data_IF_753524132087
#
_entry.id   IF_753524132087
#
_cell.length_a   1.000
_cell.length_b   1.000
_cell.length_c   1.000
_cell.angle_alpha   90.00
_cell.angle_beta   90.00
_cell.angle_gamma   90.00
#
_symmetry.space_group_name_H-M   'P 1'
#
loop_
_entity.id
_entity.type
_entity.pdbx_description
1 polymer ?
#
# COMPACT_ATOMS: atom_id res chain seq x y z
N UNK A 1 -4.00 1.18 -12.07
CA UNK A 1 -3.83 2.36 -11.40
C UNK A 1 -5.20 3.04 -11.12
N UNK A 2 -5.04 4.34 -10.87
CA UNK A 2 -6.56 4.87 -10.64
C UNK A 2 -6.59 6.20 -10.19
N UNK A 3 -6.65 7.39 -11.39
CA UNK A 3 -6.19 8.49 -10.96
C UNK A 3 -7.27 9.56 -11.06
N UNK A 4 -7.07 10.71 -10.48
CA UNK A 4 -8.48 11.67 -10.41
C UNK A 4 -7.50 13.24 -9.34
N UNK A 5 -8.36 13.91 -9.50
CA UNK A 5 -8.07 15.22 -8.73
C UNK A 5 -8.30 14.97 -6.92
N UNK A 6 -8.31 15.45 -6.42
CA UNK A 6 -8.47 15.52 -4.80
C UNK A 6 -9.85 15.75 -4.76
N UNK A 7 -10.47 15.04 -3.86
CA UNK A 7 -11.70 14.88 -3.96
C UNK A 7 -13.33 14.08 -4.53
N UNK A 8 -12.19 13.90 -5.61
CA UNK A 8 -12.90 13.23 -6.86
C UNK A 8 -14.04 12.22 -6.51
N UNK A 9 -13.43 11.24 -5.35
CA UNK A 9 -14.08 9.80 -5.09
C UNK A 9 -12.91 8.76 -4.98
N UNK A 10 -11.70 8.92 -5.18
CA UNK A 10 -10.62 7.65 -5.77
C UNK A 10 -10.89 6.95 -4.42
N UNK A 11 -10.93 7.41 -2.79
CA UNK A 11 -10.66 6.77 -1.79
C UNK A 11 -12.05 5.86 -0.94
N UNK A 12 -13.04 6.47 -1.73
CA UNK A 12 -14.66 6.39 -1.56
C UNK A 12 -14.85 4.66 -2.73
N UNK A 13 -14.01 4.89 -3.77
CA UNK A 13 -13.63 3.44 -4.80
C UNK A 13 -12.79 2.23 -4.24
N UNK A 14 -11.98 2.89 -3.35
CA UNK A 14 -10.93 1.97 -2.71
C UNK A 14 -12.09 0.96 -1.40
N UNK A 15 -12.75 2.19 -1.39
CA UNK A 15 -12.92 0.99 -0.14
C UNK A 15 -14.05 0.73 -0.37
N UNK A 16 -14.93 0.57 -1.53
CA UNK A 16 -15.99 -0.18 -1.86
C UNK A 16 -15.56 -1.52 -2.38
N UNK A 17 -14.39 -1.15 -2.81
CA UNK A 17 -13.75 -2.02 -3.38
C UNK A 17 -13.39 -3.43 -2.60
N UNK A 18 -12.46 -2.75 -1.32
CA UNK A 18 -12.04 -3.28 -0.19
C UNK A 18 -13.31 -4.39 0.24
N UNK A 19 -14.50 -3.55 0.40
CA UNK A 19 -15.70 -4.04 0.74
C UNK A 19 -16.00 -5.52 0.13
N UNK A 20 -15.90 -5.36 -1.31
CA UNK A 20 -16.32 -6.69 -2.27
C UNK A 20 -15.41 -7.56 -1.58
N UNK A 21 -13.89 -7.84 -1.77
CA UNK A 21 -13.08 -8.52 -1.75
C UNK A 21 -13.21 -8.84 -0.35
N UNK A 22 -13.62 -8.63 0.56
CA UNK A 22 -13.52 -8.99 1.97
C UNK A 22 -14.27 -9.97 2.43
N UNK A 23 -15.43 -10.25 0.80
CA UNK A 23 -16.26 -11.50 0.85
C UNK A 23 -15.39 -12.43 0.53
N UNK A 24 -14.40 -12.85 0.26
CA UNK A 24 -13.66 -13.53 -1.43
C UNK A 24 -12.51 -14.44 -0.45
N UNK A 25 -12.12 -14.08 0.97
CA UNK A 25 -11.42 -14.71 1.65
C UNK A 25 -9.86 -13.91 1.00
N UNK A 26 -9.32 -13.17 0.80
CA UNK A 26 -8.43 -12.18 -0.21
C UNK A 26 -7.59 -11.97 1.24
N UNK A 27 -6.37 -11.94 1.41
CA UNK A 27 -5.51 -11.29 2.47
C UNK A 27 -5.43 -9.74 1.58
N UNK A 28 -6.10 -8.56 2.59
CA UNK A 28 -5.72 -6.97 2.14
C UNK A 28 -4.57 -6.96 2.93
N UNK A 29 -3.97 -5.77 2.13
CA UNK A 29 -2.48 -5.01 2.11
C UNK A 29 -2.62 -4.00 2.20
N UNK A 30 -2.79 -2.73 3.01
CA UNK A 30 -2.82 -1.51 2.55
C UNK A 30 -1.66 -0.81 3.29
N UNK A 31 -1.41 0.20 2.07
CA UNK A 31 -0.18 1.03 2.12
C UNK A 31 -0.55 2.54 1.94
N UNK A 32 -0.29 3.75 2.99
CA UNK A 32 -0.79 4.47 2.70
C UNK A 32 0.49 5.61 2.58
N UNK A 33 1.08 6.82 1.76
CA UNK A 33 2.07 7.74 1.57
C UNK A 33 1.04 8.87 1.96
N UNK A 34 2.01 9.42 2.12
CA UNK A 34 1.55 10.48 2.94
C UNK A 34 2.54 12.01 2.58
N UNK A 35 2.28 13.26 2.79
CA UNK A 35 3.17 14.78 2.69
C UNK A 35 4.04 14.51 3.24
N UNK A 36 3.93 14.62 4.69
CA UNK A 36 4.22 14.64 6.03
C UNK A 36 6.00 13.41 6.01
N UNK A 37 5.66 12.43 4.94
CA UNK A 37 6.53 11.24 5.33
C UNK A 37 7.38 11.09 3.65
N UNK A 38 7.38 12.05 2.93
CA UNK A 38 8.10 11.83 1.54
C UNK A 38 9.59 11.80 1.98
N UNK A 39 9.83 12.23 2.79
CA UNK A 39 11.54 12.52 2.99
C UNK A 39 12.16 11.11 3.65
N UNK A 40 10.75 9.83 4.11
CA UNK A 40 10.91 9.07 4.92
C UNK A 40 10.87 7.91 4.09
N UNK A 41 12.59 6.98 4.24
CA UNK A 41 12.28 5.70 2.69
C UNK A 41 11.54 4.93 3.61
N UNK A 42 10.72 4.13 2.40
CA UNK A 42 9.46 3.04 2.43
C UNK A 42 8.83 3.49 3.92
N UNK A 43 8.34 4.90 4.30
CA UNK A 43 7.65 5.14 5.76
C UNK A 43 6.51 4.03 5.32
N UNK A 44 5.57 4.06 4.04
CA UNK A 44 3.78 3.46 4.00
C UNK A 44 4.38 1.66 4.83
N UNK A 45 5.21 1.26 4.06
CA UNK A 45 5.91 -0.28 4.26
C UNK A 45 5.75 -0.17 6.10
N UNK A 46 7.11 0.86 6.85
CA UNK A 46 7.01 0.39 8.01
C UNK A 46 5.78 0.63 8.36
N UNK A 47 5.19 1.70 8.40
CA UNK A 47 3.48 2.08 8.78
C UNK A 47 2.82 0.50 8.85
N UNK A 48 2.96 -0.08 7.91
CA UNK A 48 2.19 -0.89 7.52
C UNK A 48 2.96 -2.59 8.30
N UNK A 49 4.14 -2.74 8.61
CA UNK A 49 4.87 -3.73 9.36
C UNK A 49 4.23 -3.81 10.79
N UNK A 50 4.52 -2.13 11.28
CA UNK A 50 4.48 -1.65 12.55
C UNK A 50 3.04 -2.24 13.31
N UNK A 51 1.72 -1.71 12.32
CA UNK A 51 0.47 -2.58 12.52
C UNK A 51 0.30 -3.84 12.43
N UNK A 52 1.19 -4.54 11.51
CA UNK A 52 0.40 -6.05 11.10
C UNK A 52 1.19 -6.46 12.34
N UNK A 53 2.90 -6.25 12.94
CA UNK A 53 3.47 -6.78 13.93
C UNK A 53 2.49 -6.67 15.17
N UNK A 54 1.74 -5.58 15.72
CA UNK A 54 1.29 -4.93 16.70
C UNK A 54 2.11 -4.19 17.33
N UNK A 55 2.67 -3.53 17.18
CA UNK A 55 3.72 -2.98 18.01
C UNK A 55 2.95 -1.71 18.88
N UNK A 56 2.63 -2.28 20.13
CA UNK A 56 2.39 -0.57 21.26
C UNK A 56 3.97 -0.04 21.50
N UNK A 57 2.86 1.08 21.95
CA UNK A 57 3.89 2.36 22.38
C UNK A 57 4.77 2.27 22.93
N UNK A 58 4.75 1.18 24.50
CA UNK A 58 4.96 0.73 25.14
C UNK A 58 6.11 -0.41 25.08
N UNK A 59 5.66 -0.90 24.42
CA UNK A 59 6.54 -2.17 23.84
C UNK A 59 8.26 -1.92 23.80
N UNK A 60 9.16 -2.95 24.71
CA UNK A 60 10.09 -2.92 24.60
C UNK A 60 11.17 -3.25 23.17
N UNK A 61 11.93 -2.90 23.22
CA UNK A 61 12.80 -3.14 21.98
C UNK A 61 12.63 -4.79 21.74
N UNK A 62 13.25 -6.01 22.79
CA UNK A 62 13.37 -6.91 22.62
C UNK A 62 11.89 -7.63 22.61
N UNK A 63 10.62 -6.98 22.80
CA UNK A 63 9.20 -7.52 22.35
C UNK A 63 9.16 -7.33 21.07
N UNK A 64 9.21 -6.14 20.64
CA UNK A 64 9.26 -5.82 19.35
C UNK A 64 9.77 -7.07 18.13
N UNK A 65 11.62 -7.34 18.58
CA UNK A 65 11.83 -8.44 18.03
C UNK A 65 11.25 -9.54 18.01
N UNK A 66 10.93 -9.99 19.01
CA UNK A 66 10.44 -11.25 19.09
C UNK A 66 9.14 -11.51 18.59
N UNK A 67 8.24 -10.04 18.61
CA UNK A 67 7.11 -10.25 17.31
C UNK A 67 7.76 -10.23 15.79
N UNK A 68 8.42 -9.54 15.52
CA UNK A 68 9.00 -9.60 14.06
C UNK A 68 10.03 -10.98 14.37
N UNK A 69 10.74 -11.82 14.88
CA UNK A 69 10.99 -13.33 14.90
C UNK A 69 10.12 -14.33 14.44
N UNK A 70 9.09 -13.96 15.52
CA UNK A 70 7.19 -14.64 15.43
C UNK A 70 7.15 -14.95 14.05
N UNK A 71 6.75 -13.83 13.76
CA UNK A 71 5.87 -13.13 12.30
C UNK A 71 6.55 -13.99 11.13
N UNK A 72 8.33 -13.80 11.33
CA UNK A 72 8.76 -13.76 10.18
C UNK A 72 8.95 -15.57 9.84
N UNK A 73 8.71 -16.54 10.92
CA UNK A 73 8.71 -17.89 11.33
C UNK A 73 8.18 -18.38 10.03
N UNK A 74 7.03 -17.62 10.26
CA UNK A 74 5.73 -18.56 9.24
C UNK A 74 6.24 -18.33 7.59
N UNK A 75 7.15 -17.97 7.47
CA UNK A 75 7.74 -17.66 5.79
C UNK A 75 9.14 -18.47 5.51
N UNK A 76 8.53 -19.27 4.44
CA UNK A 76 9.94 -20.02 4.01
C UNK A 76 10.96 -19.21 3.20
N UNK A 77 11.11 -17.46 3.49
CA UNK A 77 12.57 -17.03 2.60
C UNK A 77 13.42 -17.14 3.71
N UNK A 78 14.69 -16.70 2.94
CA UNK A 78 15.59 -16.73 4.10
C UNK A 78 16.12 -15.86 5.25
N UNK A 79 15.52 -16.59 6.03
CA UNK A 79 15.42 -15.58 7.19
C UNK A 79 16.70 -15.02 8.00
N UNK A 80 17.25 -15.85 7.96
CA UNK A 80 19.05 -15.03 8.98
C UNK A 80 19.78 -14.29 7.84
N UNK A 81 19.28 -13.98 6.46
CA UNK A 81 19.16 -12.93 5.91
C UNK A 81 18.65 -11.49 6.22
N UNK A 82 17.07 -11.77 6.07
CA UNK A 82 15.89 -10.89 5.94
C UNK A 82 15.69 -10.23 7.40
N UNK A 83 15.80 -10.87 8.50
CA UNK A 83 15.22 -10.71 9.95
C UNK A 83 16.39 -9.47 10.08
N UNK A 84 17.60 -9.89 10.14
CA UNK A 84 18.39 -8.40 10.47
C UNK A 84 17.97 -7.03 9.18
N UNK A 85 17.18 -7.50 8.27
CA UNK A 85 17.04 -6.12 7.33
C UNK A 85 16.04 -5.62 7.64
N UNK A 86 14.96 -6.36 7.84
CA UNK A 86 13.61 -5.86 8.59
C UNK A 86 13.67 -5.18 9.85
N UNK A 87 14.33 -5.84 10.96
CA UNK A 87 14.88 -5.28 12.30
C UNK A 87 15.17 -3.48 11.87
N UNK A 88 16.35 -3.96 11.30
CA UNK A 88 17.15 -2.40 10.55
C UNK A 88 15.93 -1.25 10.20
N UNK A 89 15.07 -1.77 8.93
CA UNK A 89 13.64 -0.99 8.53
C UNK A 89 12.92 -0.84 9.71
N UNK A 90 12.36 -1.26 10.90
CA UNK A 90 11.88 -0.85 11.47
C UNK A 90 12.49 -0.08 12.62
N UNK A 91 13.76 0.03 12.59
CA UNK A 91 14.48 0.70 13.54
C UNK A 91 14.97 0.73 15.08
N UNK A 92 14.86 -1.15 15.03
CA UNK A 92 15.31 -2.08 15.61
C UNK A 92 16.79 -2.02 16.19
N UNK A 93 17.21 -2.69 17.27
CA UNK A 93 18.52 -2.96 17.54
C UNK A 93 18.88 -4.52 16.34
N UNK A 94 20.30 -4.58 16.38
CA UNK A 94 20.44 -5.93 15.47
C UNK A 94 20.24 -7.10 16.21
N UNK A 95 19.69 -7.81 15.37
CA UNK A 95 18.79 -8.93 16.51
C UNK A 95 20.41 -10.11 17.49
N UNK A 96 20.23 -10.40 18.39
CA UNK A 96 21.76 -10.99 18.84
C UNK A 96 21.72 -12.35 18.10
N UNK A 97 22.94 -13.08 17.63
CA UNK A 97 22.90 -14.16 17.08
C UNK A 97 22.93 -13.81 15.48
N UNK A 98 22.19 -12.96 15.01
CA UNK A 98 22.54 -12.64 13.19
C UNK A 98 23.68 -11.82 12.62
N UNK A 99 23.83 -12.59 11.40
CA UNK A 99 24.85 -11.93 11.02
C UNK A 99 25.36 -10.84 10.79
N UNK A 100 26.07 -10.01 10.77
CA UNK A 100 26.26 -8.27 10.23
C UNK A 100 25.81 -8.20 9.31
N UNK A 101 25.09 -7.40 8.63
CA UNK A 101 25.06 -6.71 7.86
C UNK A 101 25.63 -6.26 7.03
N UNK A 102 26.35 -6.90 5.66
CA UNK A 102 27.20 -6.40 4.78
C UNK A 102 27.20 -5.72 3.75
N UNK A 103 28.25 -5.02 3.12
CA UNK A 103 27.52 -4.27 2.19
C UNK A 103 27.49 -3.09 1.91
N UNK A 104 27.87 -2.33 1.27
CA UNK A 104 27.34 -0.75 0.71
C UNK A 104 25.80 -0.31 0.97
N UNK A 105 25.92 0.98 1.42
CA UNK A 105 24.42 1.23 2.02
C UNK A 105 23.44 1.20 0.78
N UNK A 106 23.94 0.95 -0.40
CA UNK A 106 22.81 1.05 -1.61
C UNK A 106 22.41 -0.64 -1.69
N UNK A 107 23.63 -1.33 -1.19
CA UNK A 107 23.27 -3.04 -1.17
C UNK A 107 22.64 -2.98 -0.42
N UNK A 108 22.60 -3.07 1.13
CA UNK A 108 21.57 -2.88 1.92
C UNK A 108 20.14 -2.39 1.79
N UNK A 109 20.07 -1.11 1.02
CA UNK A 109 18.91 -0.46 0.72
C UNK A 109 18.43 -2.12 -0.46
N UNK A 110 18.82 -2.26 -1.52
CA UNK A 110 18.47 -3.13 -2.20
C UNK A 110 17.86 -4.40 -1.90
N UNK A 111 18.57 -4.85 -0.99
CA UNK A 111 18.28 -6.74 -0.27
C UNK A 111 17.24 -6.06 0.92
N UNK A 112 16.84 -4.73 1.39
CA UNK A 112 15.76 -4.44 2.32
C UNK A 112 14.25 -4.24 1.07
N UNK A 113 14.73 -4.10 -0.14
CA UNK A 113 13.34 -4.31 -0.83
C UNK A 113 13.46 -4.97 -1.76
N UNK A 114 14.16 -6.25 -2.05
CA UNK A 114 13.92 -7.45 -2.34
C UNK A 114 13.44 -8.19 -1.35
N UNK A 115 13.66 -8.14 -0.16
CA UNK A 115 13.17 -8.76 1.36
C UNK A 115 11.42 -8.50 1.27
N UNK A 116 10.98 -7.00 1.32
CA UNK A 116 9.79 -6.56 1.44
C UNK A 116 8.85 -7.01 -0.36
N UNK A 117 9.47 -7.67 -0.98
CA UNK A 117 8.51 -7.84 -2.34
C UNK A 117 8.76 -9.36 -1.73
N UNK A 118 9.69 -10.25 -1.68
CA UNK A 118 9.88 -11.57 -0.95
C UNK A 118 8.79 -12.03 -0.31
N UNK A 119 8.19 -10.78 0.77
CA UNK A 119 7.54 -11.11 1.64
C UNK A 119 6.40 -11.06 1.29
N UNK A 120 6.02 -10.12 0.19
CA UNK A 120 4.45 -9.81 -0.67
C UNK A 120 3.99 -11.30 -1.76
N UNK A 121 5.33 -11.74 -2.40
CA UNK A 121 5.01 -13.14 -3.41
C UNK A 121 4.78 -13.75 -2.21
N UNK A 122 5.28 -13.84 -1.29
CA UNK A 122 5.17 -15.44 -0.53
C UNK A 122 4.06 -15.45 0.13
N UNK A 123 3.64 -14.34 0.52
CA UNK A 123 1.87 -14.11 0.90
C UNK A 123 0.70 -14.27 -0.14
N UNK A 124 1.65 -13.97 -1.79
CA UNK A 124 0.31 -14.57 -2.69
C UNK A 124 0.37 -15.91 -3.13
N UNK A 125 1.62 -16.55 -2.87
CA UNK A 125 1.70 -18.26 -2.90
C UNK A 125 0.80 -18.63 -1.78
N UNK A 126 0.54 -18.25 -1.05
CA UNK A 126 -0.50 -18.73 -0.24
C UNK A 126 -2.00 -19.18 -0.02
N UNK A 127 -2.22 -16.98 -0.55
CA UNK A 127 -3.34 -17.04 -0.48
C UNK A 127 -3.21 -15.35 -1.74
N UNK A 128 -4.57 -15.27 -2.28
CA UNK A 128 -4.64 -14.16 -3.30
C UNK A 128 -4.61 -13.01 -2.21
N UNK A 129 -4.13 -12.14 -2.93
CA UNK A 129 -3.26 -11.11 -2.39
C UNK A 129 -3.52 -9.07 -2.75
N UNK A 130 -4.37 -8.66 -2.32
CA UNK A 130 -5.04 -7.35 -2.66
C UNK A 130 -4.25 -6.30 -1.98
N UNK A 131 -3.39 -5.58 -2.60
CA UNK A 131 -3.10 -4.32 -2.05
C UNK A 131 -3.64 -3.16 -2.36
N UNK A 132 -3.44 -2.36 -1.55
CA UNK A 132 -3.82 -0.73 -1.82
C UNK A 132 -2.43 -0.06 -1.69
N UNK A 133 -2.39 0.96 -2.95
CA UNK A 133 -1.44 1.73 -2.57
C UNK A 133 -1.99 3.11 -2.41
N UNK A 134 -2.59 3.96 -1.70
CA UNK A 134 -2.99 5.26 -1.55
C UNK A 134 -1.91 6.06 -1.52
N UNK A 135 -2.71 7.21 -2.35
CA UNK A 135 -1.64 8.33 -2.43
C UNK A 135 -0.08 8.32 -2.82
N UNK A 136 0.35 7.94 -4.09
CA UNK A 136 1.18 7.65 -4.58
C UNK A 136 2.07 8.34 -4.91
N UNK A 137 1.69 9.58 -5.32
CA UNK A 137 2.22 11.14 -5.59
C UNK A 137 2.69 11.74 -4.04
N UNK A 138 2.93 11.04 -2.89
CA UNK A 138 3.56 11.35 -1.92
C UNK A 138 4.42 10.17 -1.44
N UNK A 139 5.00 9.55 -2.66
CA UNK A 139 5.78 8.39 -2.40
C UNK A 139 7.11 8.90 -2.25
N UNK A 140 8.02 8.17 -1.31
CA UNK A 140 9.41 8.73 -1.17
C UNK A 140 9.82 7.92 -2.10
N UNK A 141 11.04 8.23 -2.69
CA UNK A 141 11.61 7.45 -4.23
C UNK A 141 11.92 5.94 -4.08
N UNK A 142 12.71 5.02 -2.77
CA UNK A 142 12.59 4.05 -2.41
C UNK A 142 11.24 2.81 -2.15
N UNK A 143 9.89 3.71 -1.97
CA UNK A 143 8.81 3.52 -1.87
C UNK A 143 8.07 3.09 -3.68
N UNK A 144 8.82 4.44 -4.26
CA UNK A 144 8.37 4.22 -6.14
C UNK A 144 9.44 2.99 -6.31
N UNK A 145 10.50 2.52 -5.76
CA UNK A 145 11.43 1.35 -6.72
C UNK A 145 11.01 0.12 -6.04
N UNK A 146 10.53 -0.23 -4.86
CA UNK A 146 9.71 -1.11 -4.30
C UNK A 146 8.58 -1.14 -5.10
N UNK A 147 7.70 -0.26 -5.62
CA UNK A 147 6.33 -0.49 -6.22
C UNK A 147 6.60 -1.22 -7.70
N UNK A 148 8.14 -0.39 -8.38
CA UNK A 148 8.84 -0.81 -9.62
C UNK A 148 8.74 -2.39 -9.62
N UNK A 149 9.16 -2.82 -8.85
CA UNK A 149 9.55 -4.27 -8.53
C UNK A 149 8.68 -5.16 -7.86
N UNK A 150 7.45 -4.49 -7.45
CA UNK A 150 6.00 -5.47 -6.86
C UNK A 150 5.44 -5.55 -8.88
N UNK A 151 5.01 -4.54 -9.22
CA UNK A 151 4.68 -4.38 -10.31
C UNK A 151 5.44 -5.01 -11.72
N UNK A 152 6.84 -5.73 -11.37
CA UNK A 152 7.39 -6.16 -12.33
C UNK A 152 6.99 -7.93 -11.64
N UNK A 153 6.94 -8.17 -10.81
CA UNK A 153 6.62 -9.68 -10.60
C UNK A 153 4.92 -9.96 -10.16
N UNK A 154 4.37 -8.92 -10.12
CA UNK A 154 2.69 -9.24 -10.25
C UNK A 154 2.13 -10.07 -11.36
N UNK A 155 2.36 -10.45 -12.37
CA UNK A 155 2.21 -10.91 -13.66
C UNK A 155 2.56 -12.64 -13.26
N UNK A 156 3.41 -12.82 -12.04
CA UNK A 156 3.55 -14.15 -12.03
C UNK A 156 2.96 -14.63 -10.72
N UNK A 157 2.74 -14.09 -10.03
CA UNK A 157 1.99 -13.88 -8.79
C UNK A 157 0.49 -13.98 -8.66
N UNK A 158 -0.36 -14.22 -7.39
CA UNK A 158 -1.76 -14.28 -7.15
C UNK A 158 -1.71 -13.06 -6.56
N UNK A 159 -1.39 -11.60 -7.15
CA UNK A 159 -1.11 -10.52 -6.67
C UNK A 159 -2.19 -9.45 -7.48
N UNK A 160 -2.97 -8.36 -6.78
CA UNK A 160 -3.59 -7.46 -7.33
C UNK A 160 -3.06 -6.20 -6.81
N UNK A 161 -2.50 -5.08 -7.28
CA UNK A 161 -2.42 -3.56 -6.89
C UNK A 161 -2.88 -2.66 -7.47
N UNK A 162 -3.63 -2.05 -5.88
CA UNK A 162 -4.62 -0.87 -6.49
C UNK A 162 -3.63 0.14 -6.28
N UNK A 163 -2.74 1.32 -7.25
CA UNK A 163 -2.89 2.57 -6.81
C UNK A 163 -3.12 3.45 -7.43
N UNK A 164 -3.93 4.37 -6.16
CA UNK A 164 -3.98 5.60 -6.59
C UNK A 164 -3.60 6.78 -6.14
N UNK A 165 -3.49 8.02 -7.41
CA UNK A 165 -2.59 8.95 -6.95
C UNK A 165 -3.62 10.38 -7.71
N UNK A 166 -2.73 11.44 -7.98
CA UNK A 166 -3.31 12.95 -8.96
C UNK A 166 -2.54 12.75 -10.28
N UNK A 167 -3.91 13.20 -11.21
CA UNK A 167 -3.55 13.43 -12.43
C UNK A 167 -1.54 14.23 -12.96
N UNK A 168 -1.22 14.59 -11.89
CA UNK A 168 0.15 15.38 -11.87
C UNK A 168 1.05 14.30 -11.99
N UNK A 169 0.89 13.66 -11.25
CA UNK A 169 1.68 12.17 -10.89
C UNK A 169 1.87 11.60 -12.22
N UNK A 170 3.44 11.19 -12.61
CA UNK A 170 3.64 10.14 -13.82
C UNK A 170 4.35 9.26 -12.82
N UNK A 171 3.37 7.77 -12.92
CA UNK A 171 4.32 6.88 -12.31
C UNK A 171 5.59 6.75 -13.69
N UNK A 172 6.61 6.41 -12.94
CA UNK A 172 7.77 5.54 -13.22
C UNK A 172 7.81 4.22 -14.14
N UNK A 173 6.53 3.71 -14.14
CA UNK A 173 7.10 2.08 -14.82
C UNK A 173 6.34 1.71 -15.96
N UNK A 174 5.90 3.08 -16.31
CA UNK A 174 5.80 3.12 -18.23
C UNK A 174 4.16 2.36 -18.38
N UNK A 175 4.21 1.88 -19.59
CA UNK A 175 3.21 1.42 -20.10
C UNK A 175 3.60 -0.21 -19.90
N UNK A 176 2.79 -1.48 -19.44
CA UNK A 176 2.68 -3.08 -18.91
C UNK A 176 1.40 -3.13 -19.78
N UNK A 177 1.82 -4.58 -19.99
CA UNK A 177 0.30 -4.89 -20.72
C UNK A 177 -0.39 -5.56 -19.62
N UNK A 178 -0.12 -5.63 -18.38
CA UNK A 178 -0.80 -6.03 -17.23
C UNK A 178 -1.24 -5.32 -16.53
N UNK A 179 -1.12 -3.70 -16.85
CA UNK A 179 -1.23 -2.47 -16.06
C UNK A 179 -2.39 -1.77 -16.84
N UNK A 180 -3.52 -1.71 -15.89
CA UNK A 180 -4.64 -1.04 -16.43
C UNK A 180 -4.52 0.69 -15.87
N UNK A 181 -5.31 1.37 -16.29
CA UNK A 181 -5.78 2.86 -15.83
C UNK A 181 -6.46 3.21 -16.05
N UNK A 182 -7.46 3.95 -14.89
CA UNK A 182 -8.22 4.65 -14.82
C UNK A 182 -8.03 5.69 -14.61
N UNK A 183 -9.08 7.06 -15.17
CA UNK A 183 -9.11 8.20 -14.94
C UNK A 183 -10.47 8.70 -14.30
N UNK A 184 -10.75 9.32 -13.30
CA UNK A 184 -12.18 9.73 -12.57
C UNK A 184 -11.67 11.13 -13.11
N UNK A 185 -13.25 11.71 -13.62
CA UNK A 185 -13.57 12.70 -14.41
C UNK A 185 -14.92 13.28 -13.24
N UNK A 186 -15.26 14.42 -13.20
CA UNK A 186 -15.76 15.15 -12.20
C UNK A 186 -17.17 14.11 -13.13
N UNK A 187 -18.13 14.31 -12.11
CA UNK A 187 -19.71 13.61 -12.54
C UNK A 187 -20.30 14.61 -13.47
N UNK A 188 -21.19 14.05 -14.18
CA UNK A 188 -21.86 15.29 -15.38
C UNK A 188 -23.30 15.22 -14.23
N UNK A 189 -24.11 16.36 -14.58
CA UNK A 189 -25.07 16.75 -13.96
C UNK A 189 -26.57 15.68 -13.21
N UNK A 190 -26.34 14.86 -14.25
CA UNK A 190 -27.35 14.18 -14.35
C UNK A 190 -27.18 12.93 -13.33
N UNK A 191 -25.16 12.74 -13.09
CA UNK A 191 -24.83 11.98 -12.19
C UNK A 191 -25.17 12.30 -10.47
N UNK A 192 -24.98 13.76 -10.60
CA UNK A 192 -24.81 14.31 -9.62
C UNK A 192 -26.23 14.34 -8.67
N UNK A 193 -27.33 14.57 -10.12
CA UNK A 193 -28.80 14.41 -9.48
C UNK A 193 -29.50 13.01 -9.00
N UNK A 194 -28.72 12.62 -8.93
CA UNK A 194 -29.34 10.53 -8.76
C UNK A 194 -28.60 10.45 -7.69
N UNK A 195 -26.68 11.21 -7.35
CA UNK A 195 -26.26 10.76 -5.98
C UNK A 195 -27.12 11.44 -4.76
N UNK A 196 -27.41 12.65 -5.14
CA UNK A 196 -28.23 13.73 -4.07
C UNK A 196 -29.54 13.13 -3.65
N UNK A 197 -30.27 12.59 -5.05
CA UNK A 197 -31.23 11.73 -4.48
C UNK A 197 -31.17 10.74 -3.45
N UNK A 198 -30.20 9.67 -3.64
CA UNK A 198 -29.42 8.76 -3.30
C UNK A 198 -29.04 8.73 -1.59
N UNK A 199 -28.46 10.12 -1.45
CA UNK A 199 -27.79 10.63 -0.21
C UNK A 199 -28.92 11.23 0.84
N UNK A 200 -30.13 11.60 0.15
CA UNK A 200 -30.87 12.82 0.42
C UNK A 200 -32.72 11.09 1.04
N UNK A 201 -31.92 9.86 0.61
CA UNK A 201 -32.88 8.95 0.77
C UNK A 201 -34.39 9.42 0.00
N UNK A 202 -34.11 9.80 -1.20
CA UNK A 202 -35.60 10.46 -2.11
C UNK A 202 -36.23 11.26 -1.77
N UNK A 203 -35.67 11.90 -0.65
CA UNK A 203 -35.95 13.66 -0.17
C UNK A 203 -35.93 14.40 -0.88
N UNK A 204 -37.10 15.63 -2.10
CA UNK A 204 -36.99 16.14 -2.66
C UNK A 204 -35.86 17.38 -2.51
N UNK A 205 -34.69 17.93 -2.82
CA UNK A 205 -34.63 19.19 -2.49
C UNK A 205 -35.11 20.24 -3.22
N UNK A 206 -34.47 21.57 -2.67
CA UNK A 206 -35.20 22.44 -3.29
C UNK A 206 -34.83 22.86 -4.60
N UNK A 207 -34.97 23.10 -5.57
CA UNK A 207 -34.66 23.52 -7.02
C UNK A 207 -32.82 24.09 -7.07
N UNK A 208 -33.12 25.29 -6.06
CA UNK A 208 -31.85 26.56 -5.86
C UNK A 208 -30.53 25.38 -5.48
N UNK A 209 -30.88 24.83 -4.03
CA UNK A 209 -29.88 24.06 -3.27
C UNK A 209 -29.77 22.80 -4.41
N UNK A 210 -29.98 21.89 -5.44
CA UNK A 210 -29.86 21.21 -6.51
C UNK A 210 -28.71 22.18 -7.17
N UNK A 211 -29.06 22.98 -7.81
CA UNK A 211 -28.50 23.87 -8.49
C UNK A 211 -26.99 24.81 -8.34
N UNK A 212 -26.91 24.61 -6.82
CA UNK A 212 -26.09 25.00 -6.20
C UNK A 212 -24.86 23.79 -6.16
N UNK A 213 -24.97 22.51 -5.78
CA UNK A 213 -24.38 20.95 -5.61
C UNK A 213 -24.33 20.87 -7.33
N UNK A 214 -24.54 20.94 -8.42
CA UNK A 214 -24.93 20.47 -9.37
C UNK A 214 -23.94 21.52 -10.38
#
# INVERSE_FOLDING_TARGET
LLSGEPGIGKSRLVQALKDQIGQGGATRIEFRCSPYHQNSALYPIIDHLQRLLQFARDDAPATKLDKLQHTLSHYRFPQADTFPLLAMLLSLSHPAGSPPITGSPQKQKEKTQAAVVAWLVEEAEQQTVYTTWEDVHWADPSTLEVLNLIVDQAPTACLYALLTFRPEFMPPWGNRSHLSQMTLSRLGRSQVEAMVARVTGGKALPAEVVQQIV
#
